data_IF_798508160638
#
_entry.id   IF_798508160638
#
_cell.length_a   1.000
_cell.length_b   1.000
_cell.length_c   1.000
_cell.angle_alpha   90.00
_cell.angle_beta   90.00
_cell.angle_gamma   90.00
#
_symmetry.space_group_name_H-M   'P 1'
#
loop_
_entity.id
_entity.type
_entity.pdbx_description
1 polymer ?
#
# COMPACT_ATOMS: atom_id res chain seq x y z
N UNK A 1 -1.39 -10.00 18.22
CA UNK A 1 -2.03 -8.95 17.02
C UNK A 1 -3.03 -8.14 18.61
N UNK A 2 -2.49 -7.15 19.23
CA UNK A 2 -3.38 -6.48 20.50
C UNK A 2 -4.80 -6.14 19.77
N UNK A 3 -5.99 -6.45 20.00
CA UNK A 3 -6.88 -5.92 20.08
C UNK A 3 -7.67 -4.60 20.67
N UNK A 4 -7.90 -3.45 20.95
CA UNK A 4 -8.21 -2.33 21.25
C UNK A 4 -9.60 -2.48 21.69
N UNK A 5 -9.95 -2.08 22.72
CA UNK A 5 -11.08 -2.23 22.75
C UNK A 5 -11.70 -0.44 23.67
N UNK A 6 -12.62 0.10 22.68
CA UNK A 6 -12.83 1.32 22.84
C UNK A 6 -14.34 1.19 23.09
N UNK A 7 -15.02 2.58 23.71
CA UNK A 7 -16.31 2.29 24.00
C UNK A 7 -16.94 3.85 23.71
N UNK A 8 -18.15 3.82 23.00
CA UNK A 8 -19.12 4.54 22.55
C UNK A 8 -20.49 4.29 23.51
N UNK A 9 -20.71 5.28 24.18
CA UNK A 9 -21.59 5.68 25.25
C UNK A 9 -22.69 6.92 25.04
N UNK A 10 -24.14 6.73 24.73
CA UNK A 10 -24.72 7.89 24.51
C UNK A 10 -26.44 7.70 25.07
N UNK A 11 -26.88 8.90 25.75
CA UNK A 11 -28.40 8.92 26.00
C UNK A 11 -28.83 9.95 25.77
N UNK A 12 -30.04 9.99 24.86
CA UNK A 12 -31.10 10.62 23.78
C UNK A 12 -31.42 11.32 24.59
N UNK A 13 -31.83 12.81 23.52
CA UNK A 13 -31.51 12.88 22.32
C UNK A 13 -30.50 13.69 22.27
N UNK A 14 -29.84 13.09 21.49
CA UNK A 14 -28.43 13.90 20.73
C UNK A 14 -27.59 12.89 19.52
N UNK A 15 -27.01 13.46 19.12
CA UNK A 15 -26.18 12.77 17.77
C UNK A 15 -24.76 12.59 18.38
N UNK A 16 -24.48 11.53 17.94
CA UNK A 16 -23.09 10.81 18.47
C UNK A 16 -22.36 10.95 17.54
N UNK A 17 -21.05 11.05 17.38
CA UNK A 17 -20.37 11.34 16.63
C UNK A 17 -18.56 10.16 17.06
N UNK A 18 -17.64 10.95 15.78
CA UNK A 18 -16.58 10.00 16.11
C UNK A 18 -15.84 10.78 17.39
N UNK A 19 -16.01 11.76 17.83
CA UNK A 19 -15.29 12.32 19.10
C UNK A 19 -16.04 11.94 20.44
N UNK A 20 -16.88 11.44 20.04
CA UNK A 20 -17.95 10.87 21.49
C UNK A 20 -16.94 9.25 21.82
N UNK A 21 -16.24 8.78 20.98
CA UNK A 21 -15.84 7.60 20.83
C UNK A 21 -14.29 7.91 22.50
N UNK A 22 -14.55 6.99 23.56
CA UNK A 22 -13.36 7.34 24.49
C UNK A 22 -12.46 6.45 23.88
N UNK A 23 -11.65 6.62 23.89
CA UNK A 23 -10.26 6.27 23.00
C UNK A 23 -8.99 5.99 24.17
N UNK A 24 -9.31 6.13 25.07
CA UNK A 24 -8.09 5.90 26.10
C UNK A 24 -6.96 6.63 25.88
N UNK A 25 -6.80 7.23 24.62
CA UNK A 25 -5.61 7.33 24.22
C UNK A 25 -4.50 6.33 23.57
N UNK A 26 -5.39 5.70 23.25
CA UNK A 26 -4.67 4.01 22.90
C UNK A 26 -4.45 4.55 20.77
N UNK A 27 -5.95 5.10 20.74
CA UNK A 27 -6.23 5.60 19.25
C UNK A 27 -6.58 7.06 19.14
N UNK A 28 -6.23 7.08 17.77
CA UNK A 28 -6.57 8.87 16.89
C UNK A 28 -7.53 8.63 16.21
N UNK A 29 -8.54 9.29 16.59
CA UNK A 29 -9.78 9.34 15.49
C UNK A 29 -9.28 10.44 14.45
N UNK A 30 -9.35 10.29 13.39
CA UNK A 30 -8.83 10.75 12.20
C UNK A 30 -10.16 11.91 11.69
N UNK A 31 -11.69 11.34 12.25
CA UNK A 31 -12.86 12.13 11.33
C UNK A 31 -13.51 12.29 12.36
N UNK A 32 -13.23 12.99 13.41
CA UNK A 32 -14.09 13.71 14.64
C UNK A 32 -16.03 13.86 14.59
N UNK A 33 -15.87 14.70 13.58
CA UNK A 33 -17.45 15.15 12.91
C UNK A 33 -18.00 13.52 12.51
N UNK A 34 -17.89 12.66 12.42
CA UNK A 34 -18.52 11.90 11.52
C UNK A 34 -19.45 11.58 12.76
N UNK A 35 -20.70 11.52 11.78
CA UNK A 35 -21.94 11.12 12.34
C UNK A 35 -22.25 9.72 12.44
N UNK A 36 -22.04 9.17 13.94
CA UNK A 36 -22.44 7.49 13.99
C UNK A 36 -23.87 6.70 13.91
N UNK A 37 -24.48 7.77 15.05
CA UNK A 37 -25.65 7.42 15.27
C UNK A 37 -26.55 8.93 15.53
N UNK A 38 -27.91 8.87 15.67
CA UNK A 38 -29.17 9.29 16.39
C UNK A 38 -29.75 8.75 17.18
N UNK A 39 -30.01 9.72 18.35
CA UNK A 39 -30.39 8.95 19.86
C UNK A 39 -31.93 10.08 19.83
N UNK A 40 -32.85 9.42 19.59
CA UNK A 40 -33.98 10.06 20.23
C UNK A 40 -34.11 10.27 21.73
N UNK A 41 -35.21 10.58 22.52
CA UNK A 41 -35.92 10.82 23.68
C UNK A 41 -35.80 9.60 23.91
N UNK A 42 -34.93 9.53 25.13
CA UNK A 42 -35.09 8.05 25.69
C UNK A 42 -34.44 7.06 25.29
N UNK A 43 -34.07 7.34 24.33
CA UNK A 43 -32.67 6.37 23.52
C UNK A 43 -31.77 5.98 24.43
N UNK A 44 -31.20 4.91 25.13
CA UNK A 44 -29.36 4.70 25.04
C UNK A 44 -28.66 4.01 24.36
N UNK A 45 -27.82 4.32 23.66
CA UNK A 45 -26.68 3.56 22.87
C UNK A 45 -25.40 2.85 24.06
N UNK A 46 -25.20 2.02 24.15
CA UNK A 46 -23.65 1.63 24.65
C UNK A 46 -23.35 0.45 23.58
N UNK A 47 -21.70 0.46 23.22
CA UNK A 47 -21.24 -0.40 22.38
C UNK A 47 -20.15 -0.28 22.62
N UNK A 48 -19.29 -1.15 22.49
CA UNK A 48 -17.94 -1.86 22.22
C UNK A 48 -17.12 -1.86 21.29
N UNK A 49 -16.06 -0.79 20.58
CA UNK A 49 -15.81 -1.04 19.56
C UNK A 49 -14.03 -1.87 19.48
N UNK A 50 -13.96 -2.91 18.57
CA UNK A 50 -12.59 -4.06 18.82
C UNK A 50 -11.58 -3.65 17.46
N UNK A 51 -11.01 -2.95 17.70
CA UNK A 51 -10.28 -2.12 16.73
C UNK A 51 -8.79 -2.93 16.95
N UNK A 52 -8.15 -2.80 15.48
CA UNK A 52 -6.86 -4.30 15.72
C UNK A 52 -5.79 -3.27 14.61
N UNK A 53 -4.52 -3.56 14.53
CA UNK A 53 -3.73 -3.13 13.61
C UNK A 53 -3.94 -4.49 12.67
N UNK A 54 -3.73 -3.84 11.35
CA UNK A 54 -3.61 -4.87 9.94
C UNK A 54 -3.17 -4.29 8.98
N UNK A 55 -3.20 -4.98 7.63
CA UNK A 55 -2.82 -4.44 6.42
C UNK A 55 -3.41 -4.90 5.48
N UNK A 56 -3.93 -3.69 4.73
CA UNK A 56 -4.71 -3.59 3.34
C UNK A 56 -6.31 -4.12 3.70
N UNK A 57 -7.13 -4.64 2.64
CA UNK A 57 -8.67 -4.58 2.71
C UNK A 57 -8.93 -5.98 3.63
N UNK A 58 -9.49 -5.93 4.63
CA UNK A 58 -9.75 -7.50 5.12
C UNK A 58 -11.10 -7.38 5.68
N UNK A 59 -11.97 -8.66 5.22
CA UNK A 59 -13.18 -8.68 4.98
C UNK A 59 -13.70 -9.48 6.33
N UNK A 60 -15.50 -8.97 6.77
CA UNK A 60 -15.84 -9.27 8.00
C UNK A 60 -15.69 -10.73 8.30
N UNK A 61 -15.82 -11.60 7.12
CA UNK A 61 -14.97 -13.14 7.26
C UNK A 61 -13.96 -13.28 7.82
N UNK A 62 -12.88 -12.43 7.20
CA UNK A 62 -11.32 -12.76 7.86
C UNK A 62 -11.29 -12.10 9.13
N UNK A 63 -12.11 -10.97 9.71
CA UNK A 63 -11.75 -10.51 10.83
C UNK A 63 -12.49 -11.00 11.89
N UNK A 64 -13.10 -12.21 11.70
CA UNK A 64 -13.68 -13.09 12.66
C UNK A 64 -12.57 -13.87 13.24
N UNK A 65 -12.82 -13.78 14.99
CA UNK A 65 -11.76 -14.19 16.01
C UNK A 65 -12.43 -15.20 16.82
N UNK A 66 -11.84 -16.28 17.09
CA UNK A 66 -12.32 -16.74 18.33
C UNK A 66 -12.07 -16.23 19.42
N UNK A 67 -11.63 -15.51 19.58
CA UNK A 67 -11.40 -14.64 20.98
C UNK A 67 -11.93 -13.75 21.31
N UNK A 68 -12.97 -13.14 20.67
CA UNK A 68 -13.84 -12.61 20.28
C UNK A 68 -15.50 -12.75 21.11
N UNK A 69 -15.91 -11.83 21.87
CA UNK A 69 -17.44 -12.74 22.13
C UNK A 69 -18.29 -13.12 21.11
N UNK A 70 -19.09 -13.80 21.62
CA UNK A 70 -20.48 -13.97 20.29
C UNK A 70 -21.25 -13.20 19.97
N UNK A 71 -21.34 -12.41 20.60
CA UNK A 71 -22.58 -11.37 19.98
C UNK A 71 -21.35 -10.20 18.86
N UNK A 72 -20.35 -10.53 18.25
CA UNK A 72 -19.46 -9.49 18.05
C UNK A 72 -20.11 -9.50 16.39
N UNK A 73 -20.66 -7.77 15.67
CA UNK A 73 -21.04 -7.62 14.43
C UNK A 73 -19.30 -7.77 14.34
N UNK A 74 -19.14 -8.55 13.00
CA UNK A 74 -18.02 -8.21 12.30
C UNK A 74 -18.32 -7.30 11.01
N UNK A 75 -17.26 -6.28 10.97
CA UNK A 75 -17.18 -5.45 9.34
C UNK A 75 -16.12 -5.53 8.86
N UNK A 76 -16.07 -5.49 7.47
CA UNK A 76 -14.74 -5.47 6.98
C UNK A 76 -13.96 -3.67 7.01
N UNK A 77 -13.10 -4.34 6.73
CA UNK A 77 -12.05 -3.08 7.71
C UNK A 77 -10.88 -3.09 6.79
N UNK A 78 -10.29 -1.54 6.45
CA UNK A 78 -9.36 -0.83 5.40
C UNK A 78 -8.50 -0.08 6.05
N UNK A 79 -7.02 -1.39 6.43
CA UNK A 79 -6.09 -0.40 6.75
C UNK A 79 -4.90 0.10 6.51
N UNK A 80 -5.34 0.10 4.88
CA UNK A 80 -4.63 0.91 4.03
C UNK A 80 -5.09 2.33 3.95
N UNK A 81 -4.04 3.25 4.26
CA UNK A 81 -4.03 4.64 4.37
C UNK A 81 -3.72 5.32 2.95
N UNK A 82 -3.07 4.91 1.81
CA UNK A 82 -3.53 5.23 1.23
C UNK A 82 -5.15 5.29 0.08
N UNK A 83 -5.59 5.97 -0.21
CA UNK A 83 -6.42 6.31 -0.85
C UNK A 83 -6.67 6.39 -2.25
N UNK A 84 -5.72 6.96 -2.84
CA UNK A 84 -5.90 6.87 -4.59
C UNK A 84 -4.30 7.77 -4.71
N UNK A 85 -3.46 6.80 -5.60
CA UNK A 85 -2.77 7.66 -6.68
C UNK A 85 -2.42 7.79 -7.66
N UNK A 86 -2.32 9.13 -8.65
CA UNK A 86 -2.09 9.24 -9.67
C UNK A 86 -1.39 10.05 -10.51
N UNK A 87 -0.39 9.32 -11.41
CA UNK A 87 0.53 10.15 -12.07
C UNK A 87 0.50 10.06 -13.50
N UNK A 88 1.72 10.81 -13.94
CA UNK A 88 1.66 11.65 -15.22
C UNK A 88 3.22 11.85 -15.85
N UNK A 89 3.32 11.25 -16.64
CA UNK A 89 4.84 11.14 -17.40
C UNK A 89 5.00 12.07 -18.65
N UNK A 90 5.64 12.86 -18.39
CA UNK A 90 6.56 13.88 -19.57
C UNK A 90 7.70 13.77 -19.82
N UNK A 91 8.01 14.06 -20.82
CA UNK A 91 9.41 14.03 -21.53
C UNK A 91 9.82 15.36 -21.67
N UNK A 92 11.19 15.29 -21.31
CA UNK A 92 11.78 17.09 -21.07
C UNK A 92 12.99 16.81 -22.03
N UNK A 93 13.22 17.90 -22.66
CA UNK A 93 14.95 18.17 -23.45
C UNK A 93 15.79 19.16 -22.27
N UNK A 94 16.39 18.08 -21.64
CA UNK A 94 17.61 19.15 -20.80
C UNK A 94 18.64 18.75 -20.64
N UNK A 95 19.71 20.20 -21.31
CA UNK A 95 21.14 20.05 -21.85
C UNK A 95 21.21 19.06 -23.03
N UNK A 96 20.50 18.96 -24.15
CA UNK A 96 20.02 18.09 -25.47
C UNK A 96 19.94 16.40 -24.96
N UNK A 97 19.65 16.26 -23.95
CA UNK A 97 19.51 15.05 -23.10
C UNK A 97 17.87 14.61 -22.97
N UNK A 98 17.29 13.72 -23.42
CA UNK A 98 15.54 13.56 -22.73
C UNK A 98 15.99 12.85 -21.75
N UNK A 99 15.15 13.37 -20.63
CA UNK A 99 14.93 13.17 -19.66
C UNK A 99 13.30 12.84 -18.62
N UNK A 100 12.65 12.15 -18.63
CA UNK A 100 11.91 11.55 -18.15
C UNK A 100 11.05 12.15 -16.73
N UNK A 101 10.11 13.45 -16.58
CA UNK A 101 9.59 13.57 -15.58
C UNK A 101 8.73 12.98 -14.97
N UNK A 102 8.58 12.50 -13.65
CA UNK A 102 7.13 11.61 -13.07
C UNK A 102 6.28 12.65 -12.39
N UNK A 103 5.56 13.13 -12.70
CA UNK A 103 4.50 14.44 -11.71
C UNK A 103 3.39 13.02 -10.58
N UNK A 104 3.57 13.08 -9.74
CA UNK A 104 2.84 11.95 -9.19
C UNK A 104 2.03 12.65 -7.55
N UNK A 105 1.06 12.25 -7.97
CA UNK A 105 -0.44 12.83 -7.04
C UNK A 105 -0.49 11.72 -5.58
N UNK A 106 -0.71 11.69 -4.54
CA UNK A 106 -1.09 10.92 -3.46
C UNK A 106 -2.19 11.15 -2.62
N UNK A 107 -3.01 10.58 -2.43
CA UNK A 107 -4.34 11.45 -1.78
C UNK A 107 -4.40 10.02 -0.22
N UNK A 108 -3.58 10.47 0.42
CA UNK A 108 -4.22 9.65 1.92
C UNK A 108 -5.43 9.57 2.68
N UNK A 109 -5.38 9.20 3.88
CA UNK A 109 -6.74 9.14 4.68
C UNK A 109 -6.36 10.26 6.04
N UNK A 110 -5.04 10.46 5.94
CA UNK A 110 -4.79 11.94 7.25
C UNK A 110 -3.68 11.18 7.62
N UNK A 111 -4.26 9.71 8.10
CA UNK A 111 -3.06 8.97 9.13
C UNK A 111 -1.11 8.75 8.81
N UNK A 112 -0.97 9.05 7.74
CA UNK A 112 0.21 9.22 6.95
C UNK A 112 0.73 10.19 6.04
N UNK A 113 1.75 11.26 6.31
CA UNK A 113 2.18 11.87 5.20
C UNK A 113 2.41 11.35 3.94
N UNK A 114 1.71 11.75 2.85
CA UNK A 114 2.04 10.92 1.50
C UNK A 114 3.43 11.16 1.37
N UNK A 115 4.34 12.44 1.53
CA UNK A 115 6.28 11.81 1.34
C UNK A 115 6.79 10.91 1.74
N UNK A 116 6.08 11.03 3.33
CA UNK A 116 6.91 9.60 3.84
C UNK A 116 6.17 8.07 3.04
N UNK A 117 4.84 8.05 2.93
CA UNK A 117 4.30 6.63 2.13
C UNK A 117 4.97 6.46 1.00
N UNK A 118 5.49 7.55 -0.03
CA UNK A 118 6.38 7.07 -1.15
C UNK A 118 7.41 6.59 -0.74
N UNK A 119 8.30 7.42 -0.12
CA UNK A 119 9.73 6.73 0.62
C UNK A 119 9.79 5.46 1.68
N UNK A 120 8.19 5.21 1.97
CA UNK A 120 8.32 3.94 2.53
C UNK A 120 8.01 2.97 1.80
N UNK A 121 7.35 2.94 0.70
CA UNK A 121 7.29 2.37 -0.56
C UNK A 121 8.07 2.13 -1.48
N UNK A 122 9.76 2.83 -1.29
CA UNK A 122 10.43 2.68 -2.50
C UNK A 122 11.21 1.98 -1.27
N UNK A 123 11.57 2.24 -0.12
CA UNK A 123 12.00 1.03 0.92
C UNK A 123 11.78 -0.17 0.63
N UNK A 124 10.60 -0.21 0.70
CA UNK A 124 9.66 -2.19 0.38
C UNK A 124 10.31 -2.63 -0.74
N UNK A 125 10.42 -1.68 -1.90
CA UNK A 125 10.57 -2.23 -3.46
C UNK A 125 12.18 -2.52 -2.98
N UNK A 126 12.83 -1.56 -2.92
CA UNK A 126 13.77 -1.95 -2.50
C UNK A 126 14.62 -3.12 -2.02
N UNK A 127 13.97 -3.56 -0.20
CA UNK A 127 14.04 -4.40 0.40
C UNK A 127 13.46 -5.73 -0.60
N UNK A 128 12.84 -5.65 -1.56
CA UNK A 128 12.37 -7.04 -1.98
C UNK A 128 13.41 -7.23 -3.68
N UNK A 129 14.02 -6.38 -3.98
CA UNK A 129 14.86 -6.20 -5.38
C UNK A 129 16.07 -6.29 -4.17
N UNK A 130 16.73 -6.32 -3.01
CA UNK A 130 17.92 -7.52 -2.79
C UNK A 130 17.89 -8.70 -2.34
N UNK A 131 16.84 -9.56 -2.85
CA UNK A 131 17.22 -11.13 -3.03
C UNK A 131 17.38 -11.17 -4.44
N UNK A 132 17.70 -10.36 -4.83
CA UNK A 132 18.03 -10.50 -6.95
C UNK A 132 19.65 -10.14 -6.95
N UNK A 133 20.23 -9.12 -5.27
CA UNK A 133 21.57 -8.60 -5.37
C UNK A 133 22.11 -9.57 -4.75
N UNK A 134 22.76 -10.93 -5.60
CA UNK A 134 23.79 -11.69 -4.88
C UNK A 134 25.30 -11.35 -5.25
N UNK A 135 25.24 -10.18 -4.92
CA UNK A 135 27.02 -9.95 -5.39
C UNK A 135 27.48 -10.32 -3.98
N UNK A 136 28.52 -11.11 -4.03
CA UNK A 136 29.92 -10.54 -3.43
C UNK A 136 30.42 -10.05 -3.50
N UNK A 137 30.88 -8.76 -3.12
CA UNK A 137 31.79 -7.36 -3.09
C UNK A 137 33.12 -8.37 -3.56
N UNK A 138 33.40 -9.00 -2.79
CA UNK A 138 34.74 -9.89 -2.39
C UNK A 138 35.38 -10.68 -3.73
N UNK A 139 34.26 -11.28 -4.11
CA UNK A 139 34.60 -12.00 -5.52
C UNK A 139 34.58 -10.89 -6.88
N UNK A 140 35.26 -10.16 -7.05
CA UNK A 140 35.30 -9.36 -8.20
C UNK A 140 36.13 -10.69 -9.19
N UNK A 141 35.62 -11.48 -9.89
CA UNK A 141 36.36 -12.52 -11.27
C UNK A 141 37.20 -10.96 -12.02
N UNK A 142 37.98 -11.31 -12.13
CA UNK A 142 39.29 -10.92 -13.05
C UNK A 142 39.23 -11.49 -13.96
N UNK A 143 38.83 -10.75 -14.84
CA UNK A 143 38.40 -11.45 -16.33
C UNK A 143 40.12 -12.41 -16.36
N UNK A 144 39.64 -14.02 -16.24
CA UNK A 144 40.55 -14.88 -16.77
C UNK A 144 41.20 -14.06 -18.42
N UNK A 145 42.28 -13.81 -18.09
CA UNK A 145 42.81 -12.99 -19.61
C UNK A 145 43.49 -14.03 -20.45
N UNK A 146 43.08 -15.52 -19.65
CA UNK A 146 43.62 -16.98 -21.34
C UNK A 146 42.35 -17.64 -20.95
N UNK A 147 41.09 -17.37 -21.06
CA UNK A 147 39.97 -18.00 -21.87
C UNK A 147 40.39 -17.75 -23.26
N UNK A 148 40.94 -18.78 -24.28
CA UNK A 148 41.24 -18.28 -25.22
C UNK A 148 39.44 -18.80 -25.87
N UNK A 149 38.97 -18.07 -26.74
CA UNK A 149 37.72 -17.70 -26.81
C UNK A 149 37.00 -19.04 -28.42
N UNK A 150 37.15 -20.22 -27.72
CA UNK A 150 35.81 -20.98 -28.23
C UNK A 150 34.89 -20.27 -28.35
N UNK A 151 34.49 -19.75 -29.48
CA UNK A 151 32.65 -18.87 -29.79
C UNK A 151 31.98 -19.78 -29.27
N UNK A 152 31.63 -19.67 -28.38
CA UNK A 152 29.94 -20.27 -27.55
C UNK A 152 29.32 -19.97 -29.10
N UNK A 153 28.49 -21.23 -29.38
CA UNK A 153 27.40 -21.15 -30.06
C UNK A 153 26.23 -19.75 -29.62
N UNK A 154 26.67 -18.74 -30.52
CA UNK A 154 25.35 -17.65 -30.58
C UNK A 154 24.04 -18.45 -30.76
N UNK A 155 23.46 -18.11 -29.54
CA UNK A 155 21.57 -18.67 -29.23
C UNK A 155 21.63 -17.62 -30.26
N UNK A 156 21.26 -17.81 -31.23
CA UNK A 156 20.39 -17.22 -32.54
C UNK A 156 18.77 -17.04 -32.25
N UNK A 157 18.70 -17.89 -31.37
CA UNK A 157 17.05 -17.44 -30.55
C UNK A 157 17.02 -16.51 -29.67
N UNK A 158 18.07 -16.13 -28.96
CA UNK A 158 17.68 -14.94 -28.00
C UNK A 158 17.64 -13.22 -28.83
N UNK A 159 18.21 -13.88 -29.88
CA UNK A 159 18.20 -12.48 -30.84
C UNK A 159 16.86 -12.61 -31.71
N UNK A 160 16.31 -13.50 -32.12
CA UNK A 160 15.38 -13.70 -33.02
C UNK A 160 14.07 -13.15 -31.96
N UNK A 161 13.95 -13.28 -30.95
CA UNK A 161 12.99 -12.84 -29.59
C UNK A 161 12.58 -11.37 -29.61
N UNK A 162 13.93 -10.89 -29.47
CA UNK A 162 13.77 -8.97 -29.79
C UNK A 162 13.63 -8.12 -30.88
N UNK A 163 13.44 -9.17 -32.53
CA UNK A 163 13.73 -8.51 -33.61
C UNK A 163 12.44 -9.00 -34.27
N UNK A 164 11.39 -10.02 -33.53
CA UNK A 164 10.23 -10.07 -34.27
C UNK A 164 9.00 -9.08 -33.15
N UNK A 165 9.33 -8.74 -32.51
CA UNK A 165 8.00 -7.68 -31.99
C UNK A 165 7.99 -6.44 -32.69
N UNK A 166 9.50 -5.95 -33.02
CA UNK A 166 9.52 -5.11 -34.17
C UNK A 166 9.05 -4.69 -35.49
N UNK A 167 8.75 -5.71 -36.40
CA UNK A 167 8.12 -6.54 -37.52
C UNK A 167 6.78 -5.98 -37.81
N UNK A 168 5.78 -6.20 -36.53
CA UNK A 168 4.50 -6.66 -36.74
C UNK A 168 3.89 -5.29 -36.81
N UNK A 169 4.72 -3.86 -36.36
CA UNK A 169 3.76 -2.93 -36.39
C UNK A 169 3.34 -2.30 -38.04
N UNK A 170 4.07 -2.55 -39.00
CA UNK A 170 4.49 -2.31 -39.77
C UNK A 170 3.47 -2.85 -40.83
N UNK A 171 2.07 -3.37 -41.76
CA UNK A 171 1.59 -3.02 -42.68
C UNK A 171 -0.14 -3.44 -42.59
N UNK A 172 -0.96 -2.33 -42.03
CA UNK A 172 -2.39 -1.78 -42.34
C UNK A 172 -2.45 -1.36 -43.52
N UNK A 173 -3.27 -2.26 -44.73
CA UNK A 173 -3.80 -1.35 -45.82
C UNK A 173 -4.94 -1.29 -45.79
#
# INVERSE_FOLDING_TARGET
DDIIEEELIGEGPCVLRGEDISTFNKAEILNPDCEIAHLEENATLSMILYVRMNKGYVTAEENQSRELPVNVIYLDSNHSPIKRVNYKISTQTVNEQEQDQMDMEVWTSGAVNPIDSVAYAAKIMKEHMEVFINFDPEKRIEPDEDLDVEEAPTNDNLCLLYTSDAADEGLGV
#
